data_IF_740219405848
#
_entry.id   IF_740219405848
#
_cell.length_a   1.000
_cell.length_b   1.000
_cell.length_c   1.000
_cell.angle_alpha   90.00
_cell.angle_beta   90.00
_cell.angle_gamma   90.00
#
_symmetry.space_group_name_H-M   'P 1'
#
loop_
_entity.id
_entity.type
_entity.pdbx_description
1 polymer ?
#
# COMPACT_ATOMS: atom_id res chain seq x y z
N UNK A 1 26.13 -12.71 -41.50
CA UNK A 1 25.80 -13.93 -40.31
C UNK A 1 26.05 -12.79 -39.48
N UNK A 2 24.52 -12.93 -38.33
CA UNK A 2 24.56 -11.95 -37.15
C UNK A 2 25.82 -12.77 -36.49
N UNK A 3 25.56 -12.14 -35.05
CA UNK A 3 24.50 -11.26 -34.34
C UNK A 3 24.76 -9.91 -34.03
N UNK A 4 23.52 -9.11 -33.55
CA UNK A 4 23.59 -7.52 -32.26
C UNK A 4 22.26 -8.43 -31.56
N UNK A 5 22.48 -9.32 -30.78
CA UNK A 5 21.44 -9.20 -29.50
C UNK A 5 21.40 -7.76 -28.66
N UNK A 6 20.93 -7.20 -28.18
CA UNK A 6 20.85 -6.43 -27.33
C UNK A 6 18.82 -6.03 -26.45
N UNK A 7 18.34 -7.25 -26.36
CA UNK A 7 18.01 -7.35 -24.91
C UNK A 7 17.22 -6.32 -24.39
N UNK A 8 16.38 -6.33 -24.89
CA UNK A 8 15.13 -6.21 -23.26
C UNK A 8 15.26 -4.73 -23.13
N UNK A 9 14.78 -3.83 -23.29
CA UNK A 9 13.70 -2.69 -22.64
C UNK A 9 13.00 -2.82 -21.89
N UNK A 10 13.14 -3.21 -20.83
CA UNK A 10 12.56 -4.00 -19.88
C UNK A 10 10.83 -2.72 -19.34
N UNK A 11 9.83 -3.77 -20.04
CA UNK A 11 8.57 -3.36 -20.30
C UNK A 11 8.43 -3.95 -18.36
N UNK A 12 8.68 -3.17 -17.42
CA UNK A 12 8.05 -3.03 -16.45
C UNK A 12 6.90 -2.45 -16.31
N UNK A 13 5.76 -3.19 -17.14
CA UNK A 13 4.19 -2.84 -16.55
C UNK A 13 4.10 -4.10 -15.32
N UNK A 14 3.95 -3.90 -14.55
CA UNK A 14 3.32 -4.66 -13.79
C UNK A 14 2.36 -4.68 -13.68
N UNK A 15 1.77 -6.36 -14.16
CA UNK A 15 0.64 -6.26 -14.53
C UNK A 15 -0.23 -6.34 -12.87
N UNK A 16 -1.00 -5.67 -12.83
CA UNK A 16 -2.10 -5.32 -11.53
C UNK A 16 -2.48 -6.71 -11.48
N UNK A 17 -2.29 -7.80 -11.07
CA UNK A 17 -2.60 -9.24 -10.75
C UNK A 17 -2.22 -9.65 -9.79
N UNK A 18 -2.13 -9.67 -8.60
CA UNK A 18 -1.85 -11.08 -7.52
C UNK A 18 -2.81 -10.50 -6.37
N UNK A 19 -3.23 -10.89 -5.90
CA UNK A 19 -4.23 -10.82 -4.70
C UNK A 19 -3.80 -10.90 -3.50
N UNK A 20 -2.04 -11.20 -3.17
CA UNK A 20 -1.79 -11.44 -2.36
C UNK A 20 -0.35 -10.44 -2.24
N UNK A 21 -0.27 -9.46 -1.25
CA UNK A 21 0.82 -8.67 -1.08
C UNK A 21 2.75 -9.49 -1.04
N UNK A 22 3.33 -9.20 -1.61
CA UNK A 22 4.48 -9.72 -2.28
C UNK A 22 5.00 -9.89 -0.69
N UNK A 23 6.04 -11.22 -0.80
CA UNK A 23 7.07 -11.28 0.63
C UNK A 23 8.26 -11.12 -0.01
N UNK A 24 7.94 -9.49 -0.63
CA UNK A 24 10.33 -9.24 -0.75
C UNK A 24 10.72 -9.19 0.63
N UNK A 25 11.78 -9.51 0.49
CA UNK A 25 13.24 -9.52 2.06
C UNK A 25 13.61 -8.13 2.34
N UNK A 26 13.45 -7.27 1.17
CA UNK A 26 13.61 -5.28 1.79
C UNK A 26 12.16 -5.16 2.26
N UNK A 27 12.67 -4.07 3.60
CA UNK A 27 11.53 -2.99 4.43
C UNK A 27 12.37 -2.20 3.42
N UNK A 28 11.08 -0.81 3.40
CA UNK A 28 11.73 0.07 3.59
C UNK A 28 10.78 1.25 4.72
N UNK A 29 11.12 1.71 5.79
CA UNK A 29 10.50 2.53 6.49
C UNK A 29 11.58 4.04 6.59
N UNK A 30 10.96 4.79 7.32
CA UNK A 30 11.36 6.37 7.67
C UNK A 30 12.03 6.06 9.29
N UNK A 31 12.87 7.38 9.07
CA UNK A 31 14.06 7.14 10.05
C UNK A 31 12.78 7.65 11.75
N UNK A 32 12.26 8.22 11.43
CA UNK A 32 11.42 9.19 12.53
C UNK A 32 10.08 8.82 12.48
N UNK A 33 9.32 7.51 11.72
CA UNK A 33 7.98 7.09 11.47
C UNK A 33 7.38 5.73 12.11
N UNK A 34 6.16 6.07 12.34
CA UNK A 34 4.81 5.06 12.64
C UNK A 34 4.56 4.56 11.63
N UNK A 35 3.63 3.68 11.96
CA UNK A 35 3.90 2.13 10.66
C UNK A 35 3.04 2.23 9.82
N UNK A 36 2.65 3.41 10.06
CA UNK A 36 1.67 4.20 8.63
C UNK A 36 2.36 3.65 7.40
N UNK A 37 3.81 4.28 7.08
CA UNK A 37 4.52 4.23 6.22
C UNK A 37 5.45 2.85 5.53
N UNK A 38 5.64 1.77 6.62
CA UNK A 38 6.38 1.05 6.03
C UNK A 38 5.66 0.45 5.14
N UNK A 39 6.69 -0.68 3.96
CA UNK A 39 6.82 -1.63 3.18
C UNK A 39 7.59 -2.12 2.72
N UNK A 40 7.12 -3.59 2.01
CA UNK A 40 8.15 -4.65 1.64
C UNK A 40 8.89 -4.55 0.09
N UNK A 41 9.63 -4.42 -0.14
CA UNK A 41 10.23 -4.13 -1.01
C UNK A 41 11.02 -4.91 -2.00
N UNK A 42 11.16 -5.06 -3.15
CA UNK A 42 11.74 -5.99 -4.19
C UNK A 42 13.11 -6.08 -3.93
N UNK A 43 14.03 -7.33 -3.81
CA UNK A 43 14.68 -7.72 -4.03
C UNK A 43 15.73 -7.08 -5.13
N UNK A 44 15.07 -6.70 -5.86
CA UNK A 44 16.33 -6.01 -7.21
C UNK A 44 16.09 -4.52 -7.15
N UNK A 45 15.68 -3.84 -6.41
CA UNK A 45 15.25 -2.88 -6.61
C UNK A 45 16.87 -1.83 -5.47
N UNK A 46 16.97 -1.45 -6.88
CA UNK A 46 18.42 -0.58 -5.86
C UNK A 46 18.01 0.88 -5.22
N UNK A 47 17.31 1.39 -5.54
CA UNK A 47 16.37 2.99 -5.06
C UNK A 47 14.86 2.83 -5.25
N UNK A 48 14.49 3.18 -4.15
CA UNK A 48 13.05 3.26 -3.87
C UNK A 48 12.67 4.79 -4.96
N UNK A 49 11.80 4.65 -5.62
CA UNK A 49 10.99 5.97 -6.13
C UNK A 49 9.72 6.13 -5.32
N UNK A 50 9.18 7.67 -4.94
CA UNK A 50 8.39 7.54 -4.55
C UNK A 50 6.73 7.04 -5.53
N UNK A 51 6.88 6.85 -6.71
CA UNK A 51 5.63 6.26 -7.25
C UNK A 51 5.77 4.73 -7.44
N UNK A 52 7.09 4.18 -7.04
CA UNK A 52 7.04 3.07 -6.60
C UNK A 52 6.68 2.57 -5.27
N UNK A 53 7.16 3.51 -4.57
CA UNK A 53 6.59 3.39 -3.21
C UNK A 53 4.90 3.40 -2.82
N UNK A 54 4.48 4.54 -3.35
CA UNK A 54 3.19 4.63 -3.46
C UNK A 54 2.28 3.53 -3.88
N UNK A 55 2.59 2.52 -5.05
CA UNK A 55 2.31 1.48 -5.69
C UNK A 55 2.17 0.43 -4.66
N UNK A 56 3.04 0.20 -3.81
CA UNK A 56 3.37 -0.77 -3.16
C UNK A 56 2.48 -1.06 -1.31
N UNK A 57 2.19 0.81 -1.28
CA UNK A 57 1.38 0.91 -0.02
C UNK A 57 -0.15 0.82 -0.31
N UNK A 58 -0.36 1.74 -1.68
CA UNK A 58 -1.73 1.43 -2.14
C UNK A 58 -1.72 -0.56 -2.28
N UNK A 59 -0.78 -1.93 -2.71
CA UNK A 59 -0.57 -2.56 -2.82
C UNK A 59 -1.15 -3.41 -1.43
N UNK A 60 -0.25 -2.74 -0.18
CA UNK A 60 -0.45 -3.38 1.51
C UNK A 60 -1.75 -3.25 1.69
N UNK A 61 -2.37 -1.65 1.37
CA UNK A 61 -3.55 -1.26 2.04
C UNK A 61 -4.88 -2.27 1.20
N UNK A 62 -4.91 -2.31 0.16
CA UNK A 62 -5.59 -3.19 -0.89
C UNK A 62 -5.55 -4.65 -0.14
N UNK A 63 -4.35 -5.22 0.29
CA UNK A 63 -4.53 -6.63 1.03
C UNK A 63 -5.27 -6.19 2.79
N UNK A 64 -4.87 -5.13 3.23
CA UNK A 64 -5.50 -4.96 4.99
C UNK A 64 -6.99 -4.85 4.72
N UNK A 65 -7.70 -4.88 3.82
CA UNK A 65 -8.61 -4.36 3.43
C UNK A 65 -9.25 -5.70 2.76
N UNK A 66 -8.92 -6.52 2.10
CA UNK A 66 -9.29 -7.72 1.92
C UNK A 66 -9.13 -8.94 2.97
N UNK A 67 -8.28 -8.67 3.91
CA UNK A 67 -8.26 -9.91 4.94
C UNK A 67 -8.98 -9.09 5.98
N UNK A 68 -9.44 -7.78 6.23
CA UNK A 68 -10.47 -7.46 7.65
C UNK A 68 -12.10 -7.91 6.78
N UNK A 69 -12.04 -8.00 5.39
CA UNK A 69 -13.28 -8.32 4.97
C UNK A 69 -13.54 -9.86 4.55
N UNK A 70 -12.72 -10.65 4.77
CA UNK A 70 -12.57 -12.23 4.96
C UNK A 70 -12.59 -12.67 6.18
N UNK A 71 -12.10 -11.41 7.37
CA UNK A 71 -12.16 -11.70 8.64
C UNK A 71 -13.56 -11.77 9.42
N UNK A 72 -14.38 -10.22 8.59
CA UNK A 72 -15.32 -9.77 9.38
C UNK A 72 -16.75 -10.23 8.22
N UNK A 73 -17.26 -9.20 7.30
CA UNK A 73 -17.70 -9.19 6.02
C UNK A 73 -17.27 -7.52 5.45
N UNK A 74 -17.98 -7.65 3.99
CA UNK A 74 -17.60 -6.82 3.10
C UNK A 74 -18.73 -5.75 3.70
N UNK A 75 -20.07 -5.62 3.91
CA UNK A 75 -20.46 -4.42 4.41
C UNK A 75 -20.04 -3.85 6.06
N UNK A 76 -19.28 -4.41 6.53
CA UNK A 76 -18.46 -4.10 8.01
C UNK A 76 -17.52 -3.46 7.28
N UNK A 77 -16.79 -3.87 6.07
CA UNK A 77 -15.56 -3.58 6.00
C UNK A 77 -16.34 -1.98 5.73
N UNK A 78 -16.82 -1.99 4.48
CA UNK A 78 -17.19 -0.63 4.00
C UNK A 78 -17.82 0.19 4.94
N UNK A 79 -18.32 -0.28 6.04
CA UNK A 79 -18.76 0.85 7.10
C UNK A 79 -17.64 1.42 7.95
N UNK A 80 -16.74 0.81 8.04
CA UNK A 80 -15.44 0.86 8.64
C UNK A 80 -14.61 2.23 7.74
N UNK A 81 -14.63 1.34 6.54
CA UNK A 81 -13.97 2.51 5.81
C UNK A 81 -14.33 3.53 5.47
N UNK A 82 -15.46 3.88 5.58
CA UNK A 82 -16.15 4.95 5.00
C UNK A 82 -16.16 5.96 6.52
N UNK A 83 -16.97 5.02 7.65
CA UNK A 83 -16.42 6.20 8.72
C UNK A 83 -15.38 6.91 9.08
N UNK A 84 -14.24 6.06 8.79
CA UNK A 84 -13.16 6.88 9.05
C UNK A 84 -12.64 7.76 8.02
N UNK A 85 -13.02 7.69 6.21
CA UNK A 85 -12.66 8.47 5.79
C UNK A 85 -13.73 9.71 5.97
N UNK A 86 -14.78 10.04 6.29
CA UNK A 86 -15.59 10.87 6.64
C UNK A 86 -14.94 11.74 7.70
N UNK A 87 -14.73 10.57 8.98
CA UNK A 87 -13.53 11.50 9.83
C UNK A 87 -12.68 12.49 9.32
N UNK A 88 -11.70 12.01 8.20
CA UNK A 88 -10.19 12.48 7.57
C UNK A 88 -10.78 13.78 7.27
N UNK A 89 -11.96 13.97 5.95
CA UNK A 89 -12.25 14.79 5.08
C UNK A 89 -13.83 14.03 4.64
N UNK A 90 -14.81 14.61 5.29
CA UNK A 90 -16.08 14.63 4.66
C UNK A 90 -16.66 14.64 3.17
N UNK A 91 -15.48 15.73 2.79
CA UNK A 91 -15.87 15.98 1.49
C UNK A 91 -15.26 14.92 0.13
N UNK A 92 -14.50 13.79 0.84
CA UNK A 92 -14.32 13.03 0.34
C UNK A 92 -15.08 12.24 -0.41
N UNK A 93 -15.48 11.35 -1.56
CA UNK A 93 -16.08 10.52 -2.04
C UNK A 93 -15.93 9.17 -1.32
N UNK A 94 -16.60 8.68 -1.33
CA UNK A 94 -17.08 7.55 -0.46
C UNK A 94 -16.63 6.39 -2.07
N UNK A 95 -16.26 5.05 -2.02
CA UNK A 95 -16.13 4.56 -3.14
C UNK A 95 -17.01 3.55 -2.56
N UNK A 96 -17.83 3.62 -3.51
CA UNK A 96 -19.14 2.11 -3.41
C UNK A 96 -18.81 0.92 -4.32
N UNK A 97 -19.07 -0.44 -3.58
CA UNK A 97 -19.20 -1.24 -4.47
C UNK A 97 -20.36 -1.64 -5.39
N UNK A 98 -19.86 -1.59 -7.12
CA UNK A 98 -20.49 -1.58 -8.13
C UNK A 98 -21.06 -3.00 -8.45
N UNK A 99 -22.32 -3.18 -8.74
CA UNK A 99 -23.02 -4.50 -8.87
C UNK A 99 -22.08 -4.57 -10.37
N UNK A 100 -21.54 -5.64 -11.18
CA UNK A 100 -20.85 -6.44 -11.93
C UNK A 100 -21.52 -7.76 -12.51
N UNK A 101 -21.34 -8.30 -13.72
CA UNK A 101 -21.56 -9.77 -13.93
C UNK A 101 -20.25 -10.28 -13.65
N UNK A 102 -18.63 -9.82 -12.83
CA UNK A 102 -17.85 -10.38 -12.53
C UNK A 102 -17.58 -9.70 -10.79
N UNK A 103 -17.96 -10.30 -10.23
CA UNK A 103 -18.20 -9.84 -8.36
C UNK A 103 -16.41 -10.32 -8.10
N UNK A 104 -15.91 -10.90 -8.52
CA UNK A 104 -14.74 -10.92 -8.28
C UNK A 104 -14.07 -9.70 -8.19
N UNK A 105 -13.89 -9.60 -10.06
CA UNK A 105 -13.54 -8.37 -10.71
C UNK A 105 -13.87 -6.97 -9.96
N UNK A 106 -15.40 -6.59 -9.54
CA UNK A 106 -16.10 -5.86 -8.93
C UNK A 106 -15.60 -5.34 -7.53
N UNK A 107 -15.23 -6.63 -6.78
CA UNK A 107 -14.60 -6.22 -5.49
C UNK A 107 -13.05 -5.85 -5.66
N UNK A 108 -12.20 -6.25 -6.08
CA UNK A 108 -10.70 -5.72 -6.46
C UNK A 108 -10.66 -4.52 -7.53
N UNK A 109 -11.55 -4.27 -8.30
CA UNK A 109 -11.97 -2.73 -8.50
C UNK A 109 -12.17 -1.93 -7.30
N UNK A 110 -13.38 -2.18 -6.91
CA UNK A 110 -13.43 -1.67 -5.71
C UNK A 110 -12.35 -1.01 -4.17
N UNK A 111 -11.86 -2.29 -3.68
CA UNK A 111 -10.68 -2.28 -3.00
C UNK A 111 -9.54 -1.13 -3.89
N UNK A 112 -8.92 -1.30 -4.51
CA UNK A 112 -8.44 -0.54 -5.55
C UNK A 112 -9.07 1.01 -5.37
N UNK A 113 -9.92 1.31 -5.55
CA UNK A 113 -10.82 2.70 -5.38
C UNK A 113 -10.34 3.43 -4.27
N UNK A 114 -10.53 2.69 -2.83
CA UNK A 114 -10.64 2.73 -1.54
C UNK A 114 -8.48 3.07 -1.33
N UNK A 115 -8.19 2.31 -1.72
CA UNK A 115 -6.07 2.34 -1.60
C UNK A 115 -6.36 3.40 -1.79
N UNK A 116 -6.77 3.84 -3.47
CA UNK A 116 -5.99 4.96 -4.57
C UNK A 116 -6.75 6.30 -3.52
N UNK A 117 -7.90 6.44 -3.15
CA UNK A 117 -8.08 7.47 -2.31
C UNK A 117 -8.30 7.76 -0.79
N UNK A 118 -7.54 6.71 0.22
CA UNK A 118 -6.28 6.80 1.70
C UNK A 118 -5.32 7.39 0.87
N UNK A 119 -4.69 6.96 -0.13
CA UNK A 119 -3.38 7.52 -0.25
C UNK A 119 -3.13 8.51 -0.86
N UNK A 120 -3.65 8.33 -2.45
CA UNK A 120 -3.38 9.48 -3.44
C UNK A 120 -4.32 10.74 -2.92
N UNK A 121 -5.36 10.33 -2.84
CA UNK A 121 -6.76 11.43 -2.89
C UNK A 121 -6.61 12.21 -1.63
N UNK A 122 -5.96 11.60 -0.20
CA UNK A 122 -6.29 12.19 0.79
C UNK A 122 -5.45 12.57 1.14
N UNK A 123 -5.59 14.42 2.13
CA UNK A 123 -4.28 15.31 2.02
C UNK A 123 -4.14 14.74 3.13
N UNK A 124 -4.70 14.51 4.22
CA UNK A 124 -3.91 13.84 5.66
C UNK A 124 -2.64 12.57 5.36
N UNK A 125 -3.20 11.92 4.30
CA UNK A 125 -1.88 10.91 4.57
C UNK A 125 -0.43 11.66 3.42
N UNK A 126 -0.70 12.62 2.09
CA UNK A 126 0.17 13.59 1.93
C UNK A 126 0.71 14.54 2.96
N UNK A 127 0.18 14.93 3.58
CA UNK A 127 0.64 15.71 4.50
C UNK A 127 1.69 15.56 6.33
N UNK A 128 0.89 14.39 6.50
CA UNK A 128 1.51 13.37 7.29
C UNK A 128 2.95 13.17 6.37
N UNK A 129 2.46 12.00 5.23
CA UNK A 129 4.55 12.47 4.45
C UNK A 129 4.64 13.46 4.25
N UNK A 130 4.69 14.49 4.35
CA UNK A 130 5.32 15.75 4.72
C UNK A 130 6.09 16.09 5.65
N UNK A 131 5.33 15.93 6.98
CA UNK A 131 5.83 16.36 8.36
C UNK A 131 7.01 15.36 8.69
N UNK A 132 7.08 13.66 8.04
CA UNK A 132 7.97 13.00 8.29
C UNK A 132 9.08 13.64 7.58
N UNK A 133 9.09 14.11 6.92
CA UNK A 133 10.01 14.13 5.94
C UNK A 133 10.30 12.95 4.89
N UNK A 134 9.76 12.53 4.29
CA UNK A 134 9.84 11.20 3.50
C UNK A 134 10.31 11.44 2.03
N UNK A 135 12.12 11.03 1.79
CA UNK A 135 12.84 11.62 1.14
C UNK A 135 13.20 10.27 0.34
N UNK A 136 12.20 10.66 -1.66
CA UNK A 136 12.93 9.62 -2.13
C UNK A 136 14.44 10.34 -3.20
N UNK A 137 14.87 9.37 -3.89
CA UNK A 137 14.99 7.70 -3.78
C UNK A 137 15.47 7.19 -2.64
N UNK A 138 15.00 6.51 -1.74
CA UNK A 138 14.95 5.93 -0.54
C UNK A 138 16.11 4.36 -0.65
N UNK A 139 16.96 3.91 0.10
CA UNK A 139 17.36 3.04 0.03
C UNK A 139 16.91 1.58 1.27
N UNK A 140 16.45 0.57 0.54
CA UNK A 140 15.69 -0.27 1.33
C UNK A 140 16.68 -0.88 2.48
N UNK A 141 16.25 -1.10 3.01
CA UNK A 141 16.73 -1.82 4.88
C UNK A 141 16.67 -3.47 3.86
N UNK A 142 17.79 -3.79 4.37
CA UNK A 142 18.07 -5.38 4.13
C UNK A 142 17.98 -6.17 5.28
N UNK A 143 17.75 -7.69 5.25
CA UNK A 143 17.17 -8.58 6.70
C UNK A 143 18.34 -8.39 7.20
N UNK A 144 19.66 -8.54 7.40
CA UNK A 144 21.05 -8.29 8.06
C UNK A 144 20.56 -6.95 8.64
N UNK A 145 19.76 -5.72 8.69
CA UNK A 145 19.87 -4.59 9.48
C UNK A 145 19.54 -4.53 10.85
N UNK A 146 20.03 -4.01 11.48
CA UNK A 146 19.76 -4.17 12.87
C UNK A 146 18.10 -3.89 13.61
N UNK A 147 17.61 -2.97 13.09
CA UNK A 147 16.15 -2.91 13.10
C UNK A 147 15.40 -3.40 12.24
N UNK A 148 15.95 -4.60 11.54
CA UNK A 148 14.70 -5.16 10.31
C UNK A 148 13.85 -5.59 11.10
N UNK A 149 14.21 -6.84 12.07
CA UNK A 149 13.58 -7.56 13.22
C UNK A 149 12.05 -6.66 13.13
N UNK A 150 12.14 -5.53 14.12
CA UNK A 150 11.65 -4.80 14.90
C UNK A 150 10.20 -4.25 13.45
N UNK A 151 11.06 -3.74 12.50
CA UNK A 151 10.14 -2.84 11.74
C UNK A 151 9.67 -4.32 10.65
N UNK A 152 9.85 -5.33 10.49
CA UNK A 152 9.29 -6.63 9.96
C UNK A 152 7.88 -6.98 11.00
N UNK A 153 7.96 -7.01 12.15
CA UNK A 153 7.03 -7.84 13.27
C UNK A 153 6.30 -6.33 13.03
N UNK A 154 6.78 -5.12 13.33
CA UNK A 154 5.79 -3.82 13.33
C UNK A 154 4.81 -3.79 11.96
N UNK A 155 5.71 -4.45 10.56
CA UNK A 155 5.08 -4.00 9.64
C UNK A 155 3.63 -5.57 9.38
N UNK A 156 3.81 -6.59 9.82
CA UNK A 156 2.85 -7.63 9.73
C UNK A 156 2.22 -8.09 10.96
N UNK A 157 1.90 -7.18 12.21
CA UNK A 157 1.43 -7.02 13.24
C UNK A 157 -0.01 -5.86 12.72
N UNK A 158 -0.03 -4.74 11.99
CA UNK A 158 -0.42 -3.69 11.58
C UNK A 158 -2.58 -4.51 11.18
N UNK A 159 -2.93 -4.20 11.69
CA UNK A 159 -4.54 -4.16 11.44
C UNK A 159 -4.86 -3.12 10.67
N UNK A 160 -5.98 -3.47 9.38
CA UNK A 160 -6.46 -2.26 8.51
C UNK A 160 -7.10 -1.34 9.75
N UNK A 161 -7.62 -1.14 11.26
CA UNK A 161 -7.84 -0.81 12.19
C UNK A 161 -7.00 0.33 12.05
N UNK A 162 -5.81 -0.39 12.78
CA UNK A 162 -4.47 0.49 13.71
C UNK A 162 -4.22 1.58 12.50
N UNK A 163 -3.91 1.01 10.62
CA UNK A 163 -3.49 1.51 10.18
C UNK A 163 -4.42 3.07 9.68
N UNK A 164 -5.64 2.94 9.86
CA UNK A 164 -7.03 4.16 9.52
C UNK A 164 -7.11 4.77 10.81
N UNK A 165 -6.78 4.20 11.90
CA UNK A 165 -6.55 4.86 13.24
C UNK A 165 -5.22 6.13 13.43
N UNK A 166 -3.94 5.42 13.11
CA UNK A 166 -3.05 5.69 12.64
C UNK A 166 -3.55 6.94 12.13
N UNK A 167 -4.42 6.89 10.95
CA UNK A 167 -3.94 7.98 9.75
C UNK A 167 -5.31 8.96 10.49
N UNK A 168 -5.60 8.94 11.23
CA UNK A 168 -7.31 9.85 11.72
C UNK A 168 -6.73 10.80 12.69
N UNK A 169 -5.49 10.54 13.38
CA UNK A 169 -4.55 10.58 15.00
C UNK A 169 -4.38 12.02 14.37
#
# INVERSE_FOLDING_TARGET
>A
MNPSDTYTQSRWIYPFMTAQYPTFPYLWQPEAMGVLFIVKVPPDLESLQEPIYLALMQTRLDQLIQDWAAATSQIETQQLLATHLSQLDAAQAIPLLESDADPEFALSQWRQQWSETLILSNWRFRDRMRHYGLTFPAVPMAPDHPSYPDALDLHDDITLEDWLGNLTL
#
